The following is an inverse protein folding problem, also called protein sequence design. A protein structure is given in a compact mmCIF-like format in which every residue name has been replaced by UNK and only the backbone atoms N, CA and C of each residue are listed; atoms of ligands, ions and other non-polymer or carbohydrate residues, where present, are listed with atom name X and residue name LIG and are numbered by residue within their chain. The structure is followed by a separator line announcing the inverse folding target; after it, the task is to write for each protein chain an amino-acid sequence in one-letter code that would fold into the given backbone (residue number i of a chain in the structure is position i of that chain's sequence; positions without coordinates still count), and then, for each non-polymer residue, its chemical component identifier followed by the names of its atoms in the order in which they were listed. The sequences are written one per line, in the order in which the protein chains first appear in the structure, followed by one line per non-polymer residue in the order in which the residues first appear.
data_IF_276397504230
#
_entry.id   IF_276397504230
#
_cell.length_a   1.000
_cell.length_b   1.000
_cell.length_c   1.000
_cell.angle_alpha   90.00
_cell.angle_beta   90.00
_cell.angle_gamma   90.00
#
_symmetry.space_group_name_H-M   'P 1'
#
loop_
_entity.id
_entity.type
_entity.pdbx_description
1 polymer ?
#
# COMPACT_ATOMS: atom_id res chain seq x y z
N UNK A 1 -17.25 -10.16 10.83
CA UNK A 1 -16.19 -10.41 10.30
C UNK A 1 -14.44 -10.11 11.15
N UNK A 2 -13.70 -9.00 12.29
CA UNK A 2 -13.19 -9.23 12.42
C UNK A 2 -12.41 -10.28 13.60
N UNK A 3 -13.15 -10.99 14.58
CA UNK A 3 -12.97 -11.25 15.44
C UNK A 3 -12.72 -12.98 14.61
N UNK A 4 -12.83 -13.57 13.55
CA UNK A 4 -12.43 -14.56 12.41
C UNK A 4 -11.02 -14.38 11.86
N UNK A 5 -10.73 -13.42 11.72
CA UNK A 5 -9.47 -13.46 11.33
C UNK A 5 -7.93 -13.08 12.69
N UNK A 6 -9.26 -12.34 13.74
CA UNK A 6 -7.62 -12.41 14.83
C UNK A 6 -8.20 -13.91 15.40
N UNK A 7 -8.68 -14.91 15.23
CA UNK A 7 -9.04 -16.08 15.76
C UNK A 7 -7.96 -17.31 14.97
N UNK A 8 -7.92 -17.20 13.35
CA UNK A 8 -8.04 -18.25 12.58
C UNK A 8 -6.71 -17.90 11.53
N UNK A 9 -6.33 -16.53 11.21
CA UNK A 9 -5.46 -16.26 10.14
C UNK A 9 -4.26 -15.13 10.40
N UNK A 10 -3.66 -15.38 11.56
CA UNK A 10 -3.21 -14.23 12.32
C UNK A 10 -1.93 -13.92 12.08
N UNK A 11 -1.43 -14.91 11.30
CA UNK A 11 -0.11 -14.86 10.01
C UNK A 11 -0.12 -13.42 8.88
N UNK A 12 -1.39 -13.32 8.61
CA UNK A 12 -2.08 -12.83 7.51
C UNK A 12 -2.10 -11.35 8.27
N UNK A 13 -2.65 -11.10 9.25
CA UNK A 13 -3.51 -9.86 10.38
C UNK A 13 -2.21 -9.00 10.76
N UNK A 14 -2.08 -7.73 10.11
CA UNK A 14 -1.49 -6.49 10.50
C UNK A 14 -2.15 -5.70 11.29
N UNK A 15 -1.85 -5.26 12.36
CA UNK A 15 -2.49 -4.06 13.33
C UNK A 15 -1.97 -3.24 13.74
N UNK A 16 -1.90 -1.62 13.39
CA UNK A 16 -1.71 -0.66 13.20
C UNK A 16 -2.08 0.23 11.69
N UNK A 17 -1.72 1.57 11.74
CA UNK A 17 -2.02 2.04 10.57
C UNK A 17 -0.57 2.25 9.61
N UNK A 18 0.71 2.17 10.44
CA UNK A 18 2.05 2.10 9.91
C UNK A 18 2.72 0.75 9.46
N UNK A 19 3.34 0.20 8.56
CA UNK A 19 4.20 -1.05 8.36
C UNK A 19 5.00 -0.71 7.79
N UNK A 20 5.92 -1.26 8.17
CA UNK A 20 7.30 -1.61 7.31
C UNK A 20 7.52 -3.17 6.70
N UNK A 21 7.89 -3.43 5.39
CA UNK A 21 8.08 -4.32 4.74
C UNK A 21 9.50 -4.29 3.76
N UNK A 22 10.34 -5.19 4.04
CA UNK A 22 11.19 -5.46 2.86
C UNK A 22 10.93 -6.58 2.10
N UNK A 23 11.14 -5.91 0.40
CA UNK A 23 10.78 -7.32 -0.71
C UNK A 23 12.18 -7.56 -1.13
N UNK A 24 12.42 -8.52 -2.20
CA UNK A 24 13.51 -9.08 -2.27
C UNK A 24 13.43 -8.62 -4.25
N UNK A 25 14.11 -8.33 -4.63
CA UNK A 25 14.24 -7.03 -5.87
C UNK A 25 14.38 -8.41 -7.17
N UNK A 26 14.78 -9.68 -7.30
CA UNK A 26 14.92 -10.60 -8.16
C UNK A 26 14.46 -11.54 -8.10
N UNK A 27 13.28 -12.31 -7.60
CA UNK A 27 12.54 -12.87 -7.25
C UNK A 27 11.13 -12.37 -7.89
N UNK A 28 10.03 -13.36 -8.07
CA UNK A 28 9.06 -12.88 -8.53
C UNK A 28 8.27 -13.64 -6.82
N UNK A 29 7.36 -12.49 -5.84
CA UNK A 29 7.25 -12.10 -5.11
C UNK A 29 5.46 -11.58 -5.04
N UNK A 30 4.88 -12.20 -4.17
CA UNK A 30 3.04 -11.84 -3.74
C UNK A 30 2.97 -12.07 -2.44
N UNK A 31 2.69 -10.99 -1.50
CA UNK A 31 2.36 -10.53 -0.37
C UNK A 31 0.94 -10.29 -0.20
N UNK A 32 -0.20 -10.69 0.58
CA UNK A 32 -1.36 -10.19 1.14
C UNK A 32 -1.41 -10.62 2.15
N UNK A 33 -2.08 -9.12 2.78
CA UNK A 33 -2.00 -8.96 4.34
C UNK A 33 -3.32 -8.26 4.49
N UNK A 34 -3.95 -8.84 5.54
CA UNK A 34 -5.25 -7.80 6.27
C UNK A 34 -4.85 -6.86 7.10
N UNK A 35 -5.04 -5.21 7.27
CA UNK A 35 -4.11 -4.49 7.64
C UNK A 35 -5.86 -3.86 8.67
N UNK A 36 -5.10 -4.12 9.42
CA UNK A 36 -6.41 -3.59 11.05
C UNK A 36 -6.09 -2.24 11.55
N UNK A 37 -6.99 -0.92 11.28
CA UNK A 37 -6.48 0.44 11.41
C UNK A 37 -7.61 0.55 12.20
N UNK A 38 -7.51 0.80 13.78
CA UNK A 38 -9.09 1.17 14.85
C UNK A 38 -9.72 -0.06 14.56
N UNK A 39 -10.79 0.34 14.20
CA UNK A 39 -12.23 -0.37 13.76
C UNK A 39 -12.09 -1.34 12.50
N UNK A 40 -11.02 -0.36 11.53
CA UNK A 40 -11.39 -0.28 10.33
C UNK A 40 -10.23 -1.66 9.62
N UNK A 41 -11.01 -2.04 8.44
CA UNK A 41 -10.14 -3.50 8.01
C UNK A 41 -9.86 -2.97 6.42
N UNK A 42 -8.84 -3.42 5.75
CA UNK A 42 -8.35 -3.03 4.57
C UNK A 42 -7.19 -4.12 3.97
N UNK A 43 -6.93 -4.68 2.96
CA UNK A 43 -6.53 -5.61 2.31
C UNK A 43 -5.30 -4.81 1.47
N UNK A 44 -4.25 -5.26 1.71
CA UNK A 44 -2.68 -4.68 1.14
C UNK A 44 -2.09 -5.69 0.30
N UNK A 45 -1.54 -5.57 -0.84
CA UNK A 45 -1.32 -6.51 -1.49
C UNK A 45 0.21 -6.12 -2.29
N UNK A 46 0.82 -6.86 -1.82
CA UNK A 46 2.47 -6.24 -2.55
C UNK A 46 2.88 -7.72 -3.62
N UNK A 47 3.11 -7.56 -4.37
CA UNK A 47 3.50 -7.83 -5.77
C UNK A 47 4.95 -7.27 -6.14
N UNK A 48 5.85 -8.06 -6.70
CA UNK A 48 7.37 -7.80 -7.76
C UNK A 48 6.83 -9.03 -8.20
N UNK A 49 6.80 -8.62 -9.53
CA UNK A 49 6.94 -8.93 -10.99
C UNK A 49 8.45 -8.72 -11.86
N UNK A 50 9.15 -9.54 -11.79
CA UNK A 50 10.73 -8.96 -12.46
C UNK A 50 10.77 -9.27 -13.72
N UNK A 51 9.47 -10.03 -14.22
CA UNK A 51 9.66 -10.24 -15.96
C UNK A 51 8.52 -8.55 -16.50
N UNK A 52 7.46 -8.20 -15.79
CA UNK A 52 6.44 -7.40 -16.45
C UNK A 52 6.59 -5.76 -15.66
N UNK A 53 6.03 -5.94 -14.93
CA UNK A 53 5.64 -4.57 -14.04
C UNK A 53 6.32 -3.91 -12.55
N UNK A 54 7.16 -4.72 -12.29
CA UNK A 54 8.30 -4.07 -11.21
C UNK A 54 7.48 -4.38 -9.95
N UNK A 55 7.54 -3.34 -9.42
CA UNK A 55 6.86 -3.41 -7.90
C UNK A 55 5.41 -3.21 -7.91
N UNK A 56 4.39 -3.32 -6.95
CA UNK A 56 2.71 -2.70 -7.03
C UNK A 56 2.76 -3.06 -5.86
N UNK A 57 2.28 -2.10 -5.23
CA UNK A 57 1.29 -1.79 -3.60
C UNK A 57 -0.17 -1.35 -4.10
N UNK A 58 -1.01 -2.47 -3.43
CA UNK A 58 -2.38 -1.88 -3.65
C UNK A 58 -2.49 -1.88 -2.69
N UNK A 59 -3.63 -1.03 -1.99
CA UNK A 59 -4.38 -1.08 -0.89
C UNK A 59 -5.80 -0.73 -0.37
N UNK A 60 -6.74 -1.87 -0.25
CA UNK A 60 -8.23 -1.33 -0.45
C UNK A 60 -8.72 -1.53 1.07
N UNK A 61 -9.55 -0.28 1.15
CA UNK A 61 -10.60 -0.66 2.30
C UNK A 61 -11.33 -1.68 1.92
N UNK A 62 -12.04 -2.80 3.20
CA UNK A 62 -13.09 -3.38 3.04
C UNK A 62 -14.12 -3.24 3.78
N UNK A 63 -15.19 -2.37 2.64
CA UNK A 63 -16.41 -2.63 2.79
C UNK A 63 -16.76 -1.02 1.40
N UNK A 64 -17.38 -0.50 1.66
CA UNK A 64 -18.40 0.51 0.49
C UNK A 64 -17.20 1.94 0.27
N UNK A 65 -17.39 2.55 -0.95
CA UNK A 65 -16.54 3.39 -1.02
C UNK A 65 -17.04 4.79 -1.18
N UNK A 66 -18.23 5.22 -0.38
CA UNK A 66 -18.00 6.01 0.61
C UNK A 66 -17.32 6.04 2.04
N UNK A 67 -17.44 4.74 2.11
CA UNK A 67 -15.87 5.09 3.40
C UNK A 67 -14.85 4.72 3.09
N UNK A 68 -14.25 4.31 2.03
CA UNK A 68 -12.95 4.35 1.37
C UNK A 68 -12.41 5.67 1.39
N UNK A 69 -13.22 6.46 0.88
CA UNK A 69 -12.85 7.63 0.65
C UNK A 69 -12.81 8.48 1.78
N UNK A 70 -12.62 8.37 2.61
CA UNK A 70 -12.72 8.43 4.37
C UNK A 70 -10.70 8.27 4.16
N UNK A 71 -9.99 7.41 3.74
CA UNK A 71 -8.78 7.19 3.76
C UNK A 71 -8.08 7.35 2.76
N UNK A 72 -6.84 7.59 3.40
CA UNK A 72 -5.56 7.85 2.04
C UNK A 72 -4.46 6.86 2.55
N UNK A 73 -3.83 6.10 1.75
CA UNK A 73 -2.37 5.12 1.90
C UNK A 73 -1.39 6.40 1.32
N UNK A 74 -0.30 6.22 1.57
CA UNK A 74 1.01 6.68 1.80
C UNK A 74 2.05 5.36 1.32
N UNK A 75 2.53 5.34 0.33
CA UNK A 75 3.55 3.90 0.50
C UNK A 75 4.84 5.00 -0.27
N UNK A 76 5.58 4.55 0.66
CA UNK A 76 6.77 5.43 0.78
C UNK A 76 8.61 4.16 0.84
N UNK A 77 9.55 4.53 -0.44
CA UNK A 77 10.65 3.83 -0.34
C UNK A 77 11.86 4.88 -0.25
N UNK A 78 12.77 4.66 0.29
CA UNK A 78 14.12 5.21 0.81
C UNK A 78 14.63 4.88 0.46
N UNK A 79 15.85 5.16 -0.61
CA UNK A 79 16.86 4.62 -0.98
C UNK A 79 18.07 4.72 0.24
N UNK A 80 19.31 3.18 -0.03
CA UNK A 80 20.10 3.80 1.17
C UNK A 80 20.65 5.10 1.40
N UNK A 81 21.01 5.32 2.81
CA UNK A 81 21.70 6.31 3.44
C UNK A 81 20.54 8.10 2.90
N UNK A 82 19.16 7.45 2.50
CA UNK A 82 18.50 8.38 2.15
C UNK A 82 18.83 9.36 1.23
N UNK A 83 19.86 9.11 0.80
CA UNK A 83 19.69 9.58 -0.76
C UNK A 83 18.72 10.13 -1.83
N UNK A 84 17.83 9.02 -1.72
CA UNK A 84 16.65 9.30 -2.61
C UNK A 84 15.42 9.00 -1.93
N UNK A 85 14.40 9.30 -2.29
CA UNK A 85 13.22 8.97 -1.48
C UNK A 85 11.78 9.60 -2.65
N UNK A 86 11.16 8.38 -2.79
CA UNK A 86 9.89 8.55 -3.19
C UNK A 86 8.60 8.38 -2.60
N UNK A 87 7.82 9.27 -2.52
CA UNK A 87 6.52 9.35 -1.56
C UNK A 87 5.25 9.20 -2.90
N UNK A 88 4.18 7.97 -2.48
CA UNK A 88 3.57 7.79 -3.16
C UNK A 88 2.27 7.74 -2.26
N UNK A 89 0.80 9.08 -2.47
CA UNK A 89 -0.32 8.92 -1.76
C UNK A 89 -1.71 9.19 -2.40
N UNK A 90 -2.50 8.37 -1.81
CA UNK A 90 -3.34 8.63 -2.81
C UNK A 90 -4.98 8.21 -1.58
N UNK A 91 -6.37 8.30 -2.05
CA UNK A 91 -7.43 7.75 -1.42
C UNK A 91 -6.87 6.20 -1.95
N UNK A 92 -7.73 5.76 -0.86
CA UNK A 92 -7.86 4.31 -0.58
C UNK A 92 -9.28 3.50 -1.88
N UNK A 93 -8.93 2.65 -2.13
CA UNK A 93 -9.90 2.30 -3.36
C UNK A 93 -11.07 0.72 -1.98
N UNK A 94 -12.26 0.75 -2.77
CA UNK A 94 -12.84 -0.44 -1.91
C UNK A 94 -12.85 -1.66 -2.38
N UNK A 95 -12.91 -2.23 -1.71
CA UNK A 95 -12.51 -3.76 -2.08
C UNK A 95 -13.71 -4.18 -3.19
N UNK A 96 -14.70 -3.17 -3.04
CA UNK A 96 -16.02 -3.65 -4.37
C UNK A 96 -16.01 -3.23 -5.18
N UNK A 97 -14.17 -2.13 -5.98
CA UNK A 97 -13.68 -1.60 -6.95
C UNK A 97 -12.70 -2.84 -7.51
N UNK A 98 -12.98 -2.84 -8.79
CA UNK A 98 -12.14 -4.39 -9.41
C UNK A 98 -10.67 -3.99 -9.22
N UNK A 99 -10.32 -4.85 -8.09
CA UNK A 99 -8.49 -4.56 -7.87
C UNK A 99 -7.57 -4.77 -9.33
N UNK A 100 -7.92 -6.08 -10.44
CA UNK A 100 -7.24 -5.80 -11.89
C UNK A 100 -7.18 -4.88 -12.30
N UNK A 101 -8.45 -3.78 -12.33
CA UNK A 101 -8.34 -2.94 -13.33
C UNK A 101 -7.41 -1.09 -12.94
N UNK A 102 -7.55 -1.46 -11.61
CA UNK A 102 -6.76 -0.76 -10.63
C UNK A 102 -5.16 -0.74 -10.89
N UNK A 103 -5.23 -1.95 -10.61
CA UNK A 103 -3.67 -2.54 -10.93
C UNK A 103 -2.77 -2.09 -12.53
N UNK A 104 -4.13 -2.26 -13.38
CA UNK A 104 -3.92 -2.72 -15.10
C UNK A 104 -3.42 -1.15 -15.84
N UNK A 105 -4.27 -0.32 -14.67
CA UNK A 105 -3.80 1.10 -15.56
C UNK A 105 -3.10 2.04 -14.23
N UNK A 106 -2.48 1.18 -13.70
CA UNK A 106 -1.44 1.67 -12.40
C UNK A 106 -2.06 3.17 -11.96
N UNK A 107 -3.42 2.24 -11.20
CA UNK A 107 -3.80 3.45 -10.48
C UNK A 107 -4.04 2.83 -9.25
N UNK A 108 -2.57 2.59 -9.01
CA UNK A 108 -1.70 2.51 -7.49
C UNK A 108 -0.71 2.79 -7.41
N UNK A 109 0.28 2.16 -6.36
CA UNK A 109 1.55 2.52 -6.31
C UNK A 109 2.15 1.75 -7.48
N UNK A 110 3.32 1.87 -8.25
CA UNK A 110 3.56 1.09 -9.46
C UNK A 110 5.38 1.92 -9.55
N UNK A 111 6.60 0.87 -9.45
CA UNK A 111 7.71 1.08 -9.65
C UNK A 111 8.32 -0.12 -10.43
N UNK A 112 8.82 0.75 -11.30
CA UNK A 112 10.00 -0.49 -12.19
C UNK A 112 10.95 -1.06 -11.74
N UNK A 113 11.79 -2.16 -11.81
CA UNK A 113 12.91 -2.31 -11.65
C UNK A 113 13.34 -1.28 -11.90
N UNK A 114 13.46 -0.80 -13.08
CA UNK A 114 14.80 0.05 -13.24
C UNK A 114 15.12 1.75 -12.29
N UNK A 115 13.40 1.79 -11.79
CA UNK A 115 13.56 2.89 -11.03
C UNK A 115 13.93 1.83 -9.48
N UNK A 116 13.60 0.97 -9.16
CA UNK A 116 13.84 -0.01 -7.94
C UNK A 116 15.20 -0.07 -7.92
N UNK A 117 15.87 -0.26 -9.15
CA UNK A 117 17.63 0.11 -9.11
C UNK A 117 18.26 0.88 -8.70
N UNK A 118 17.62 2.54 -9.01
CA UNK A 118 18.43 3.84 -8.38
C UNK A 118 18.16 3.60 -7.09
N UNK A 119 17.37 3.05 -6.23
CA UNK A 119 17.65 3.10 -4.60
C UNK A 119 18.11 2.23 -4.06
N UNK A 120 18.71 1.20 -4.57
CA UNK A 120 20.07 -0.04 -4.45
C UNK A 120 21.72 0.84 -4.33
N UNK A 121 21.88 2.05 -5.25
CA UNK A 121 22.50 1.91 -5.88
C UNK A 121 23.83 1.96 -4.40
N UNK A 122 25.27 0.90 -4.77
CA UNK A 122 26.21 1.12 -4.04
C UNK A 122 27.31 1.05 -4.47
N UNK A 123 28.27 2.30 -4.42
CA UNK A 123 29.34 2.19 -4.82
C UNK A 123 30.57 1.55 -4.96
N UNK A 124 30.39 0.19 -4.87
CA UNK A 124 31.00 -0.84 -4.60
C UNK A 124 30.54 -2.39 -5.03
N UNK A 125 31.75 -2.72 -5.83
CA UNK A 125 31.60 -3.63 -6.82
C UNK A 125 31.62 -5.40 -6.16
N UNK A 126 31.66 -5.29 -4.53
CA UNK A 126 31.86 -6.87 -4.30
C UNK A 126 30.73 -7.16 -3.11
N UNK A 127 30.13 -8.01 -3.45
CA UNK A 127 28.71 -8.91 -3.30
C UNK A 127 28.00 -8.26 -2.04
N UNK A 128 26.49 -8.33 -2.53
CA UNK A 128 25.62 -8.84 -1.71
C UNK A 128 24.10 -9.82 -2.09
N UNK A 129 24.23 -10.32 -2.17
CA UNK A 129 23.08 -11.74 -3.41
C UNK A 129 21.94 -10.88 -3.11
N UNK A 130 21.18 -10.67 -2.58
CA UNK A 130 19.76 -10.16 -1.98
C UNK A 130 19.75 -8.34 -2.27
N UNK A 131 19.08 -8.16 -3.12
CA UNK A 131 18.60 -7.02 -3.36
C UNK A 131 17.53 -6.84 -2.75
N UNK A 132 17.29 -6.21 -1.78
CA UNK A 132 16.43 -5.66 -0.61
C UNK A 132 15.73 -4.34 -0.85
N UNK A 133 14.68 -3.92 -1.02
CA UNK A 133 13.87 -2.75 -1.15
C UNK A 133 13.13 -2.65 0.55
N UNK A 134 13.30 -1.71 0.96
CA UNK A 134 12.34 -0.67 2.01
C UNK A 134 11.20 -0.47 1.80
N UNK A 135 10.20 -0.59 2.38
CA UNK A 135 8.88 -0.04 1.79
C UNK A 135 8.35 0.54 3.41
N UNK A 136 7.85 1.30 3.49
CA UNK A 136 6.73 1.83 4.53
C UNK A 136 5.19 2.56 3.92
N UNK A 137 4.39 1.62 4.42
CA UNK A 137 2.69 1.97 3.77
C UNK A 137 2.32 2.70 4.64
N UNK A 138 1.57 3.78 5.35
CA UNK A 138 1.01 4.46 6.15
C UNK A 138 -0.93 4.54 5.78
N UNK A 139 -1.70 4.18 6.55
CA UNK A 139 -3.12 3.92 6.19
C UNK A 139 -3.45 5.59 7.30
N UNK A 140 -3.87 6.57 7.09
CA UNK A 140 -4.59 7.72 7.48
C UNK A 140 -5.83 8.10 7.19
N UNK A 141 -6.46 8.46 8.20
CA UNK A 141 -8.05 9.40 7.88
C UNK A 141 -7.91 10.70 7.67
N UNK A 142 -8.62 10.68 6.46
CA UNK A 142 -8.80 11.99 5.98
C UNK A 142 -9.49 12.83 7.01
N UNK A 143 -9.01 13.78 7.62
CA UNK A 143 -9.95 15.05 8.06
C UNK A 143 -10.89 16.01 7.87
N UNK A 144 -12.12 15.44 7.10
CA UNK A 144 -13.16 16.02 6.50
C UNK A 144 -13.64 17.08 7.33
N UNK A 145 -13.60 18.18 6.57
CA UNK A 145 -14.50 19.50 7.43
C UNK A 145 -15.91 18.59 7.40
N UNK A 146 -16.55 18.31 8.24
CA UNK A 146 -17.94 18.54 8.83
C UNK A 146 -18.84 19.44 8.03
N UNK A 147 -19.30 18.77 6.93
CA UNK A 147 -20.65 19.46 6.08
C UNK A 147 -21.88 20.04 7.08
N UNK A 148 -22.06 21.37 7.07
CA UNK A 148 -22.99 21.76 8.03
C UNK A 148 -24.20 21.46 7.37
N UNK A 149 -25.45 20.69 8.17
CA UNK A 149 -26.92 20.46 7.59
C UNK A 149 -27.14 21.24 6.68
N UNK A 150 -27.53 20.82 5.08
CA UNK A 150 -28.39 20.91 4.38
C UNK A 150 -29.67 21.48 5.09
N UNK A 151 -29.51 22.80 5.34
CA UNK A 151 -30.71 23.14 5.89
C UNK A 151 -32.10 23.74 4.05
N UNK A 152 -33.25 22.38 4.64
CA UNK A 152 -33.80 22.41 3.33
C UNK A 152 -34.68 23.51 3.12
N UNK A 153 -34.26 24.33 2.00
CA UNK A 153 -34.77 25.46 1.97
C UNK A 153 -36.21 24.92 0.57
N UNK A 154 -37.18 25.11 1.30
CA UNK A 154 -38.28 25.33 0.60
C UNK A 154 -38.73 26.65 0.77
N UNK A 155 -39.14 27.00 -0.41
CA UNK A 155 -39.63 28.00 -0.89
C UNK A 155 -40.06 28.04 -2.18
#
# INVERSE_FOLDING_TARGET
MPHHFQTCHLSILKVGSRHQFSMRMNVDQHDDWLVMVGRDLFYMRVDVNIRTWGIVVHVAYIGPKCNANNYTYEVSVCGLHNERKLVYTRETHSDLESASLNVSRQDCFHLSLDQALNFLRYKNRHCEPDKFLDFAVEISKLDLPVQPPQEDLDS
#
